data_IF_773124865706
#
_entry.id   IF_773124865706
#
_cell.length_a   1.000
_cell.length_b   1.000
_cell.length_c   1.000
_cell.angle_alpha   90.00
_cell.angle_beta   90.00
_cell.angle_gamma   90.00
#
_symmetry.space_group_name_H-M   'P 1'
#
loop_
_entity.id
_entity.type
_entity.pdbx_description
1 polymer ?
#
# COMPACT_ATOMS: atom_id res chain seq x y z
N UNK A 1 3.62 43.29 -23.19
CA UNK A 1 4.82 43.71 -22.90
C UNK A 1 4.86 44.14 -21.26
N UNK A 2 4.84 43.42 -19.96
CA UNK A 2 4.83 43.45 -18.76
C UNK A 2 6.40 43.53 -18.28
N UNK A 3 7.30 43.78 -17.87
CA UNK A 3 8.05 44.68 -16.46
C UNK A 3 8.17 43.14 -15.81
N UNK A 4 9.33 42.77 -15.76
CA UNK A 4 10.24 42.06 -14.65
C UNK A 4 10.02 42.58 -13.34
N UNK A 5 9.97 42.38 -12.35
CA UNK A 5 10.60 42.99 -11.17
C UNK A 5 11.81 42.38 -10.83
N UNK A 6 12.69 43.75 -10.40
CA UNK A 6 13.68 43.17 -9.82
C UNK A 6 14.21 43.12 -8.47
N UNK A 7 14.44 42.47 -7.80
CA UNK A 7 14.54 42.58 -6.39
C UNK A 7 16.18 42.97 -5.76
N UNK A 8 15.99 44.01 -5.22
CA UNK A 8 17.24 44.96 -4.93
C UNK A 8 17.84 44.20 -3.83
N UNK A 9 18.99 43.61 -3.25
CA UNK A 9 19.72 43.36 -2.11
C UNK A 9 20.74 44.35 -2.13
N UNK A 10 20.39 45.17 -1.61
CA UNK A 10 21.10 46.18 -0.71
C UNK A 10 22.05 45.89 0.58
N UNK A 11 23.49 44.92 -0.45
CA UNK A 11 24.17 44.91 0.78
C UNK A 11 25.37 46.79 1.16
N UNK A 12 24.84 46.55 2.07
CA UNK A 12 25.78 47.66 2.80
C UNK A 12 27.14 47.24 2.67
N UNK A 13 28.40 48.00 2.00
CA UNK A 13 29.73 48.10 2.42
C UNK A 13 30.20 48.55 3.56
N UNK A 14 30.66 47.69 4.66
CA UNK A 14 31.24 48.65 5.23
C UNK A 14 32.53 48.80 5.21
N UNK A 15 32.85 50.27 5.32
CA UNK A 15 34.01 51.26 4.75
C UNK A 15 35.06 51.76 6.30
N UNK A 16 35.84 50.59 6.02
CA UNK A 16 37.09 50.39 6.66
C UNK A 16 38.10 50.23 6.25
N UNK A 17 38.83 51.02 5.68
CA UNK A 17 40.47 50.62 5.17
C UNK A 17 41.44 50.54 5.80
N UNK A 18 42.13 49.67 4.98
CA UNK A 18 43.35 49.47 5.26
C UNK A 18 44.83 49.73 3.70
N UNK A 19 45.80 50.30 3.94
CA UNK A 19 46.74 50.29 3.24
C UNK A 19 47.34 49.61 2.25
N UNK A 20 47.29 49.94 1.34
CA UNK A 20 48.26 49.45 -0.15
C UNK A 20 49.56 49.02 0.18
N UNK A 21 49.98 48.46 0.61
CA UNK A 21 51.25 47.78 0.23
C UNK A 21 51.24 47.18 -0.92
N UNK A 22 52.11 47.68 -2.04
CA UNK A 22 52.47 46.87 -3.53
C UNK A 22 53.37 46.25 -2.92
N UNK A 23 52.68 44.73 -3.12
CA UNK A 23 53.36 43.79 -3.61
C UNK A 23 53.46 42.83 -5.07
N UNK A 24 54.84 42.54 -5.18
CA UNK A 24 55.60 42.40 -6.02
C UNK A 24 54.49 41.16 -6.89
N UNK A 25 54.82 40.93 -8.13
CA UNK A 25 53.99 39.60 -9.04
C UNK A 25 55.00 38.45 -8.92
N UNK A 26 54.66 37.62 -8.04
CA UNK A 26 56.07 36.40 -7.63
C UNK A 26 54.39 34.99 -8.05
N UNK A 27 54.11 35.26 -9.59
CA UNK A 27 53.91 33.89 -10.28
C UNK A 27 54.44 32.44 -9.30
N UNK A 28 53.77 31.82 -8.52
CA UNK A 28 54.18 30.60 -7.76
C UNK A 28 53.48 29.56 -9.16
N UNK A 29 54.45 28.77 -9.85
CA UNK A 29 53.67 27.73 -10.64
C UNK A 29 52.50 26.45 -9.44
N UNK A 30 51.33 27.15 -9.89
CA UNK A 30 50.63 26.31 -9.34
C UNK A 30 50.47 24.47 -9.57
N UNK A 31 51.54 23.44 -8.48
CA UNK A 31 51.32 22.26 -8.87
C UNK A 31 50.13 21.73 -8.90
N UNK A 32 49.10 21.18 -9.49
CA UNK A 32 48.05 20.38 -10.08
C UNK A 32 48.40 18.92 -9.63
N UNK A 33 47.90 18.84 -8.35
CA UNK A 33 47.91 16.71 -8.03
C UNK A 33 46.73 16.63 -8.99
N UNK A 34 47.41 15.94 -10.04
CA UNK A 34 46.03 15.42 -11.04
C UNK A 34 45.46 14.26 -9.67
N UNK A 35 44.66 14.11 -9.13
CA UNK A 35 43.75 13.83 -8.42
C UNK A 35 42.57 12.73 -9.37
N UNK A 36 43.43 11.24 -9.83
CA UNK A 36 42.75 10.47 -10.26
C UNK A 36 42.13 9.11 -9.76
N UNK A 37 40.61 9.53 -9.52
CA UNK A 37 39.58 8.59 -8.47
C UNK A 37 39.63 7.09 -9.11
N UNK A 38 40.13 6.46 -8.44
CA UNK A 38 39.97 5.08 -9.13
C UNK A 38 38.78 4.64 -9.68
N UNK A 39 38.85 3.80 -10.33
CA UNK A 39 37.01 3.55 -10.94
C UNK A 39 36.76 2.74 -10.56
N UNK A 40 35.97 2.88 -9.40
CA UNK A 40 35.62 1.33 -8.63
C UNK A 40 34.08 0.87 -9.72
N UNK A 41 34.36 -0.01 -10.04
CA UNK A 41 33.16 -0.30 -10.89
C UNK A 41 31.68 -0.19 -10.29
N UNK A 42 31.13 0.60 -10.96
CA UNK A 42 29.74 1.23 -10.97
C UNK A 42 28.86 0.23 -10.25
N UNK A 43 27.93 0.53 -9.05
CA UNK A 43 27.05 -0.80 -8.70
C UNK A 43 26.01 -0.96 -9.52
N UNK A 44 25.70 0.24 -10.67
CA UNK A 44 25.04 -0.34 -11.84
C UNK A 44 25.81 -1.45 -12.77
N UNK A 45 26.59 -1.04 -13.45
CA UNK A 45 27.52 -2.19 -14.29
C UNK A 45 27.13 -3.49 -14.18
N UNK A 46 27.15 -3.79 -12.69
CA UNK A 46 26.71 -5.09 -12.45
C UNK A 46 25.12 -5.51 -12.29
N UNK A 47 24.57 -4.67 -11.84
CA UNK A 47 22.59 -4.53 -11.94
C UNK A 47 22.43 -5.03 -12.95
N UNK A 48 23.21 -4.16 -14.27
CA UNK A 48 22.51 -3.75 -15.56
C UNK A 48 21.82 -5.21 -15.92
N UNK A 49 22.74 -5.88 -16.48
CA UNK A 49 23.12 -7.22 -16.81
C UNK A 49 22.19 -8.34 -16.29
N UNK A 50 22.04 -8.21 -15.02
CA UNK A 50 21.34 -9.11 -14.22
C UNK A 50 19.48 -8.45 -14.44
N UNK A 51 19.08 -7.33 -14.35
CA UNK A 51 17.87 -6.37 -14.52
C UNK A 51 17.16 -6.85 -16.17
N UNK A 52 18.56 -6.84 -16.61
CA UNK A 52 18.34 -7.21 -18.67
C UNK A 52 17.69 -8.57 -18.68
N UNK A 53 18.44 -9.42 -17.90
CA UNK A 53 18.03 -10.83 -17.91
C UNK A 53 16.84 -11.02 -17.19
N UNK A 54 16.08 -10.50 -16.74
CA UNK A 54 14.36 -10.48 -16.43
C UNK A 54 14.64 -10.97 -14.75
N UNK A 55 15.79 -10.96 -14.24
CA UNK A 55 15.75 -11.19 -12.54
C UNK A 55 15.07 -9.87 -12.17
N UNK A 56 14.43 -10.23 -10.84
CA UNK A 56 13.52 -9.55 -9.93
C UNK A 56 14.45 -8.17 -9.01
N UNK A 57 14.55 -7.50 -8.68
CA UNK A 57 15.21 -6.43 -7.74
C UNK A 57 15.27 -7.52 -6.26
N UNK A 58 14.39 -8.01 -5.97
CA UNK A 58 14.75 -9.14 -4.89
C UNK A 58 15.84 -10.35 -4.97
N UNK A 59 15.76 -10.89 -6.89
CA UNK A 59 16.48 -11.97 -6.77
C UNK A 59 18.36 -11.24 -7.19
N UNK A 60 17.89 -9.94 -7.69
CA UNK A 60 19.41 -9.09 -7.99
C UNK A 60 20.06 -9.04 -6.38
N UNK A 61 19.20 -8.93 -5.25
CA UNK A 61 19.68 -8.50 -4.03
C UNK A 61 20.28 -9.68 -3.26
N UNK A 62 19.54 -10.39 -3.51
CA UNK A 62 20.12 -12.03 -3.18
C UNK A 62 21.40 -12.46 -3.53
N UNK A 63 21.60 -12.22 -5.02
CA UNK A 63 22.79 -12.67 -6.00
C UNK A 63 23.53 -11.71 -5.49
N UNK A 64 23.10 -10.16 -5.53
CA UNK A 64 25.21 -9.23 -5.48
C UNK A 64 25.12 -9.04 -3.73
N UNK A 65 24.24 -9.19 -3.23
CA UNK A 65 24.10 -8.83 -1.39
C UNK A 65 23.80 -6.93 -1.35
N UNK A 66 23.82 -6.44 -2.50
CA UNK A 66 23.19 -4.84 -2.29
C UNK A 66 21.90 -4.57 -1.83
N UNK A 67 21.52 -3.70 -1.11
CA UNK A 67 20.24 -3.38 -0.77
C UNK A 67 18.73 -3.20 -1.47
N UNK A 68 17.77 -4.13 -1.30
CA UNK A 68 16.75 -3.42 -2.68
C UNK A 68 16.88 -2.38 -2.58
N UNK A 69 16.88 -1.39 -1.84
CA UNK A 69 16.36 0.01 -2.29
C UNK A 69 17.74 0.65 -3.08
N UNK A 70 18.91 0.25 -2.59
CA UNK A 70 20.27 1.25 -3.67
C UNK A 70 19.88 0.35 -5.27
N UNK A 71 19.29 -1.26 -5.12
CA UNK A 71 19.49 -1.14 -6.67
C UNK A 71 18.36 -0.57 -6.89
N UNK A 72 17.17 -0.51 -6.74
CA UNK A 72 15.86 0.33 -7.23
C UNK A 72 16.02 1.96 -7.21
N UNK A 73 16.94 2.78 -6.67
CA UNK A 73 17.18 4.32 -6.81
C UNK A 73 18.43 3.59 -8.39
N UNK A 74 19.34 3.19 -8.03
CA UNK A 74 20.69 2.69 -9.34
C UNK A 74 19.90 2.68 -10.77
N UNK A 75 19.35 1.69 -10.75
CA UNK A 75 18.04 1.20 -11.42
C UNK A 75 17.01 2.53 -12.09
N UNK A 76 16.64 3.09 -11.21
CA UNK A 76 15.43 4.22 -11.40
C UNK A 76 16.58 5.84 -11.77
N UNK A 77 17.76 5.76 -11.32
CA UNK A 77 18.74 6.83 -12.05
C UNK A 77 19.07 7.08 -13.46
N UNK A 78 19.11 5.64 -13.67
CA UNK A 78 19.64 5.18 -15.36
C UNK A 78 19.28 4.46 -16.36
N UNK A 79 18.31 3.70 -16.17
CA UNK A 79 17.30 3.29 -16.90
C UNK A 79 16.00 4.06 -16.99
N UNK A 80 16.53 5.03 -18.04
CA UNK A 80 15.55 5.81 -18.87
C UNK A 80 14.09 4.77 -19.42
N UNK A 81 14.34 3.63 -19.53
CA UNK A 81 13.66 2.63 -20.57
C UNK A 81 13.62 1.65 -19.27
N UNK A 82 13.07 1.98 -18.28
CA UNK A 82 12.54 0.52 -17.24
C UNK A 82 11.90 -0.56 -18.14
N UNK A 83 12.35 -2.02 -18.28
CA UNK A 83 11.48 -2.83 -18.51
C UNK A 83 9.99 -2.66 -18.69
N UNK A 84 9.19 -2.81 -19.94
CA UNK A 84 7.74 -2.55 -20.23
C UNK A 84 7.44 -3.45 -19.02
N UNK A 85 6.49 -3.10 -18.23
CA UNK A 85 6.03 -4.35 -17.31
C UNK A 85 4.59 -4.45 -18.39
N UNK A 86 5.26 -6.26 -18.02
CA UNK A 86 4.28 -7.18 -19.10
C UNK A 86 2.84 -6.73 -17.99
N UNK A 87 1.70 -7.10 -19.00
CA UNK A 87 0.55 -7.49 -18.12
C UNK A 87 0.72 -8.52 -17.51
N UNK A 88 0.33 -8.46 -15.76
CA UNK A 88 0.31 -9.30 -15.08
C UNK A 88 -0.88 -9.86 -15.05
N UNK A 89 -0.62 -11.54 -15.08
CA UNK A 89 -1.65 -12.70 -15.49
C UNK A 89 -2.71 -12.66 -14.52
N UNK A 90 -3.99 -12.50 -15.11
CA UNK A 90 -5.21 -12.75 -14.61
C UNK A 90 -4.96 -13.13 -13.44
N UNK A 91 -4.66 -14.63 -13.15
CA UNK A 91 -4.67 -15.75 -12.82
C UNK A 91 -3.42 -15.31 -10.89
N UNK A 92 -2.61 -14.39 -11.41
CA UNK A 92 -1.63 -14.05 -10.34
C UNK A 92 -2.26 -12.92 -10.07
N UNK A 93 -3.07 -12.24 -10.70
CA UNK A 93 -3.81 -10.86 -10.23
C UNK A 93 -5.13 -11.24 -9.43
N UNK A 94 -5.52 -12.39 -9.51
CA UNK A 94 -7.37 -12.95 -9.08
C UNK A 94 -6.38 -13.58 -7.75
N UNK A 95 -5.49 -14.57 -8.19
CA UNK A 95 -4.89 -15.72 -6.59
C UNK A 95 -4.16 -14.64 -5.57
N UNK A 96 -4.66 -13.33 -5.71
CA UNK A 96 -5.46 -12.67 -4.23
C UNK A 96 -5.53 -13.45 -3.59
N UNK A 97 -5.62 -14.15 -2.42
CA UNK A 97 -6.04 -15.59 -1.38
C UNK A 97 -7.30 -14.66 -1.14
N UNK A 98 -8.51 -15.58 -1.09
CA UNK A 98 -9.49 -15.72 -0.97
C UNK A 98 -10.39 -14.35 -0.19
N UNK A 99 -9.11 -14.31 0.56
CA UNK A 99 -9.27 -13.56 1.81
C UNK A 99 -8.99 -11.78 1.41
N UNK A 100 -10.06 -11.36 1.05
CA UNK A 100 -10.09 -9.79 0.20
C UNK A 100 -9.69 -9.03 1.99
N UNK A 101 -9.03 -7.97 1.65
CA UNK A 101 -8.45 -6.61 2.14
C UNK A 101 -9.91 -6.13 3.32
N UNK A 102 -11.25 -6.20 2.94
CA UNK A 102 -12.41 -6.38 3.37
C UNK A 102 -12.80 -6.82 4.28
N UNK A 103 -13.06 -6.76 5.22
CA UNK A 103 -13.68 -8.09 6.06
C UNK A 103 -14.90 -8.79 5.34
N UNK A 104 -15.26 -10.23 6.29
CA UNK A 104 -17.03 -10.57 5.63
C UNK A 104 -18.02 -9.98 6.44
N UNK A 105 -18.88 -10.30 5.80
CA UNK A 105 -20.37 -9.67 6.73
C UNK A 105 -20.37 -10.28 8.10
N UNK A 106 -21.12 -9.60 8.48
CA UNK A 106 -21.78 -10.12 10.24
C UNK A 106 -22.12 -11.32 9.92
N UNK A 107 -21.47 -12.49 10.58
CA UNK A 107 -22.47 -13.99 10.95
C UNK A 107 -21.40 -14.47 10.09
N UNK A 108 -20.32 -14.35 9.17
CA UNK A 108 -19.29 -15.02 8.39
C UNK A 108 -17.98 -14.85 8.76
N UNK A 109 -17.18 -15.93 8.55
CA UNK A 109 -15.65 -15.86 9.06
C UNK A 109 -14.97 -16.23 7.87
N UNK A 110 -13.54 -15.59 7.68
CA UNK A 110 -12.62 -16.43 7.02
C UNK A 110 -12.01 -17.68 7.43
N UNK A 111 -12.09 -18.73 7.06
CA UNK A 111 -11.50 -19.89 7.49
C UNK A 111 -10.67 -20.33 6.19
N UNK A 112 -9.26 -20.78 6.11
CA UNK A 112 -8.53 -21.58 5.47
C UNK A 112 -8.68 -20.89 3.92
N UNK A 113 -9.46 -19.52 3.96
CA UNK A 113 -9.45 -18.56 2.95
C UNK A 113 -10.62 -18.63 2.17
N UNK A 114 -11.53 -19.32 2.75
CA UNK A 114 -13.11 -19.36 2.42
C UNK A 114 -13.98 -18.47 3.20
N UNK A 115 -15.27 -18.22 3.03
CA UNK A 115 -15.80 -17.49 4.13
C UNK A 115 -16.98 -18.55 4.63
N UNK A 116 -16.56 -19.18 5.86
CA UNK A 116 -17.78 -19.65 6.19
C UNK A 116 -18.22 -19.07 7.07
N UNK A 117 -19.68 -20.19 7.95
CA UNK A 117 -20.55 -19.50 8.70
C UNK A 117 -19.94 -19.25 10.38
N UNK A 118 -19.58 -17.94 10.68
CA UNK A 118 -19.14 -17.81 12.17
C UNK A 118 -20.01 -18.65 13.21
N UNK A 119 -19.55 -19.30 13.99
CA UNK A 119 -20.38 -19.71 15.21
C UNK A 119 -20.95 -18.82 16.38
N UNK A 120 -20.23 -18.04 16.63
CA UNK A 120 -20.33 -17.22 17.48
C UNK A 120 -21.47 -15.95 16.90
N UNK A 121 -21.47 -15.62 15.67
CA UNK A 121 -21.85 -14.62 14.90
C UNK A 121 -23.53 -14.96 14.34
N UNK A 122 -23.36 -15.99 13.53
CA UNK A 122 -24.36 -16.37 12.82
C UNK A 122 -26.19 -17.08 13.55
N UNK A 123 -25.53 -17.38 14.77
CA UNK A 123 -26.58 -17.72 15.47
C UNK A 123 -27.48 -16.42 15.49
N UNK A 124 -26.94 -15.29 16.16
CA UNK A 124 -27.35 -14.04 16.24
C UNK A 124 -27.65 -12.90 15.06
N UNK A 125 -26.88 -13.16 13.45
CA UNK A 125 -27.38 -13.00 12.66
C UNK A 125 -29.09 -13.28 12.53
N UNK A 126 -29.35 -15.19 12.05
CA UNK A 126 -30.68 -15.62 12.12
C UNK A 126 -31.19 -15.13 13.59
N UNK A 127 -31.15 -14.55 14.70
CA UNK A 127 -32.10 -14.07 15.25
C UNK A 127 -32.57 -12.44 14.79
N UNK A 128 -31.82 -11.45 14.26
CA UNK A 128 -32.05 -10.10 13.99
C UNK A 128 -32.91 -10.53 12.86
N UNK A 129 -32.83 -11.54 11.68
CA UNK A 129 -33.44 -11.74 10.53
C UNK A 129 -34.64 -12.30 10.97
N UNK A 130 -34.98 -12.87 11.89
CA UNK A 130 -36.39 -13.52 12.04
C UNK A 130 -37.40 -12.38 13.04
N UNK A 131 -36.57 -11.48 13.95
CA UNK A 131 -37.10 -10.07 14.65
C UNK A 131 -37.43 -9.55 13.72
N UNK A 132 -36.55 -9.48 12.27
CA UNK A 132 -37.06 -8.30 11.20
C UNK A 132 -38.55 -9.09 10.51
N UNK A 133 -38.64 -10.23 10.10
CA UNK A 133 -39.42 -10.92 9.41
C UNK A 133 -40.98 -10.71 10.55
N UNK A 134 -40.71 -10.77 11.49
CA UNK A 134 -41.64 -10.34 13.07
C UNK A 134 -42.59 -8.78 12.40
N UNK A 135 -41.69 -8.28 11.55
CA UNK A 135 -42.11 -6.67 11.79
C UNK A 135 -41.60 -5.90 12.59
N UNK A 136 -40.76 -6.13 13.32
CA UNK A 136 -40.32 -5.78 14.70
C UNK A 136 -39.46 -4.38 14.43
N UNK A 137 -39.20 -3.52 14.91
CA UNK A 137 -38.62 -2.19 14.50
C UNK A 137 -36.98 -1.99 14.33
N UNK A 138 -36.18 -1.43 14.21
CA UNK A 138 -34.29 -1.60 14.44
C UNK A 138 -34.50 -1.21 15.92
N UNK A 139 -35.26 -0.67 16.56
CA UNK A 139 -34.72 0.01 17.66
C UNK A 139 -35.28 -0.96 18.88
N UNK A 140 -36.57 -1.70 18.65
CA UNK A 140 -36.89 -2.91 19.14
C UNK A 140 -35.67 -4.00 18.97
N UNK A 141 -35.71 -4.77 17.90
CA UNK A 141 -34.28 -5.45 17.24
C UNK A 141 -32.79 -5.30 18.56
N UNK A 142 -32.36 -3.67 18.64
CA UNK A 142 -31.90 -3.18 19.15
C UNK A 142 -31.86 -3.98 21.07
N UNK A 143 -32.86 -3.64 21.43
CA UNK A 143 -33.28 -3.51 23.03
C UNK A 143 -33.14 -4.95 22.88
N UNK A 144 -34.06 -6.03 22.18
CA UNK A 144 -33.57 -7.36 22.81
C UNK A 144 -32.43 -8.18 22.40
N UNK A 145 -31.69 -7.69 21.81
CA UNK A 145 -29.99 -8.03 21.44
C UNK A 145 -29.79 -7.57 22.84
N UNK A 146 -29.85 -6.63 23.37
CA UNK A 146 -29.13 -5.57 24.83
C UNK A 146 -29.87 -6.62 25.72
N UNK A 147 -31.07 -6.87 25.78
CA UNK A 147 -31.52 -7.77 26.93
C UNK A 147 -31.16 -9.36 26.94
N UNK A 148 -30.33 -9.59 25.36
CA UNK A 148 -30.01 -10.89 25.38
C UNK A 148 -28.66 -11.15 25.78
N UNK A 149 -28.08 -9.95 26.22
CA UNK A 149 -26.48 -9.65 26.55
C UNK A 149 -25.72 -9.97 25.15
N UNK A 150 -26.43 -9.94 24.22
CA UNK A 150 -25.52 -10.47 22.45
C UNK A 150 -24.80 -9.03 22.30
N UNK A 151 -23.38 -9.53 22.23
CA UNK A 151 -22.44 -8.09 21.70
C UNK A 151 -22.42 -8.50 20.53
N UNK A 152 -22.06 -6.78 19.83
CA UNK A 152 -21.84 -7.12 18.09
C UNK A 152 -20.10 -7.58 18.40
N UNK A 153 -20.10 -7.80 16.86
CA UNK A 153 -18.64 -8.53 16.64
C UNK A 153 -17.26 -7.56 17.52
N UNK A 154 -17.20 -6.17 17.43
CA UNK A 154 -16.21 -5.49 18.20
C UNK A 154 -16.42 -5.89 19.74
N UNK A 155 -17.49 -7.02 20.32
CA UNK A 155 -17.99 -6.46 21.81
C UNK A 155 -18.74 -5.16 22.53
N UNK A 156 -18.99 -4.22 21.66
CA UNK A 156 -19.76 -3.58 21.78
C UNK A 156 -21.30 -3.46 22.21
N UNK A 157 -21.56 -2.48 22.34
CA UNK A 157 -23.11 -2.71 22.65
C UNK A 157 -23.70 -2.30 21.05
N UNK A 158 -24.91 -2.25 20.38
CA UNK A 158 -25.49 -2.54 19.09
C UNK A 158 -25.87 -1.10 18.81
N UNK A 159 -25.23 -0.48 17.64
CA UNK A 159 -25.90 0.88 17.23
C UNK A 159 -26.86 0.38 15.87
N UNK A 160 -27.92 1.67 15.51
CA UNK A 160 -28.75 1.28 14.96
C UNK A 160 -28.13 1.28 13.62
N UNK A 161 -27.00 1.73 13.12
CA UNK A 161 -26.44 1.79 11.84
C UNK A 161 -25.77 0.25 11.49
N UNK A 162 -25.32 -0.03 12.38
CA UNK A 162 -24.84 -1.54 12.06
C UNK A 162 -26.04 -2.72 11.80
N UNK A 163 -27.32 -2.66 13.03
CA UNK A 163 -28.36 -3.25 12.52
C UNK A 163 -28.65 -2.89 11.08
N UNK A 164 -29.18 -1.42 10.99
CA UNK A 164 -29.42 -1.22 9.35
C UNK A 164 -28.73 -1.56 8.49
N UNK A 165 -27.42 -1.78 8.55
CA UNK A 165 -26.43 -1.93 7.63
C UNK A 165 -26.60 -4.00 7.41
N UNK A 166 -26.92 -4.44 8.22
CA UNK A 166 -27.23 -6.07 8.08
C UNK A 166 -28.55 -6.33 7.35
N UNK A 167 -29.53 -5.53 7.92
CA UNK A 167 -30.41 -5.57 7.12
C UNK A 167 -30.45 -5.03 5.57
N UNK A 168 -29.96 -3.94 5.47
CA UNK A 168 -29.54 -3.95 4.10
C UNK A 168 -29.20 -4.93 3.28
N UNK A 169 -28.31 -5.58 3.43
CA UNK A 169 -27.18 -6.50 3.27
C UNK A 169 -28.45 -8.34 2.84
N UNK A 170 -29.13 -8.09 3.71
CA UNK A 170 -30.09 -9.24 3.31
C UNK A 170 -30.83 -8.51 2.41
N UNK A 171 -31.71 -7.15 1.93
CA UNK A 171 -32.34 -7.03 0.96
C UNK A 171 -31.69 -6.69 -0.04
N UNK A 172 -30.55 -6.45 -0.18
CA UNK A 172 -29.58 -6.72 -1.61
C UNK A 172 -28.96 -8.31 -1.79
N UNK A 173 -29.36 -9.10 -1.04
CA UNK A 173 -28.83 -10.40 -1.35
C UNK A 173 -27.37 -10.69 -1.49
N UNK A 174 -27.14 -10.42 -0.80
CA UNK A 174 -25.75 -10.34 -0.32
C UNK A 174 -25.40 -11.65 0.56
N UNK A 175 -26.06 -11.96 1.30
CA UNK A 175 -26.18 -12.79 2.10
C UNK A 175 -26.56 -14.25 1.51
N UNK A 176 -27.45 -13.76 1.00
CA UNK A 176 -28.10 -15.44 0.34
C UNK A 176 -26.93 -15.26 -0.93
N UNK A 177 -26.19 -14.77 -1.75
CA UNK A 177 -25.35 -15.28 -2.68
C UNK A 177 -24.15 -15.97 -1.82
N UNK A 178 -23.39 -15.67 -0.49
CA UNK A 178 -22.79 -16.52 0.40
C UNK A 178 -23.56 -17.57 0.63
N UNK A 179 -24.40 -17.60 1.41
CA UNK A 179 -25.41 -18.91 1.26
C UNK A 179 -25.06 -19.87 0.19
N UNK A 180 -25.37 -19.22 -1.10
CA UNK A 180 -25.08 -20.34 -2.33
C UNK A 180 -23.83 -20.39 -2.41
N UNK A 181 -22.74 -19.68 -2.27
CA UNK A 181 -21.33 -19.71 -3.02
C UNK A 181 -20.26 -21.25 -1.93
N UNK A 182 -21.06 -21.58 -1.02
CA UNK A 182 -21.05 -22.37 0.02
C UNK A 182 -21.11 -24.19 -0.45
N UNK A 183 -22.32 -23.80 -1.78
CA UNK A 183 -22.84 -25.23 -2.46
C UNK A 183 -22.18 -25.50 -2.59
N UNK A 184 -20.90 -26.40 -2.56
CA UNK A 184 -19.48 -27.46 -3.38
C UNK A 184 -19.37 -26.93 -4.66
N UNK A 185 -17.98 -27.52 -5.15
CA UNK A 185 -17.29 -26.92 -6.02
C UNK A 185 -17.99 -28.34 -6.87
N UNK A 186 -18.24 -28.18 -7.88
CA UNK A 186 -18.63 -28.77 -9.03
C UNK A 186 -17.45 -29.52 -9.47
N UNK A 187 -17.16 -30.82 -8.70
CA UNK A 187 -16.29 -31.90 -9.05
C UNK A 187 -16.67 -32.19 -10.42
N UNK A 188 -15.04 -31.46 -10.91
CA UNK A 188 -14.94 -32.00 -12.23
C UNK A 188 -14.56 -33.58 -12.32
N UNK A 189 -15.39 -34.12 -13.31
CA UNK A 189 -15.30 -35.66 -13.74
C UNK A 189 -13.85 -35.33 -14.21
N UNK A 190 -12.97 -36.46 -14.17
CA UNK A 190 -12.00 -37.05 -14.45
C UNK A 190 -12.56 -38.46 -14.26
#
# INVERSE_FOLDING_TARGET
MKSKRSFSLNLRLNKNGWGHNRTGNVFYPLDFIGFQPKQSISIIDEIRPLYSNGLSVSDISEQTGHGRTAIWKCLKAELTELRPQGPVSFDRWRKGRGKTRARPPYGFCYFQGEVIKSPTEYPTLLLIQSLKKRGASISTIMDTLASKKLKSRTGKLWSYNVIKSILRRFDDGTIDKLLSTNAKPKRSKT
#
